data_IF_435268081019
#
_entry.id   IF_435268081019
#
_cell.length_a   1.000
_cell.length_b   1.000
_cell.length_c   1.000
_cell.angle_alpha   90.00
_cell.angle_beta   90.00
_cell.angle_gamma   90.00
#
_symmetry.space_group_name_H-M   'P 1'
#
loop_
_entity.id
_entity.type
_entity.pdbx_description
1 polymer ?
#
# COMPACT_ATOMS: atom_id res chain seq x y z
N UNK A 1 -11.68 -8.49 -41.94
CA UNK A 1 -12.16 -6.93 -40.36
C UNK A 1 -11.92 -7.86 -39.44
N UNK A 2 -10.73 -7.70 -39.00
CA UNK A 2 -10.06 -8.33 -37.63
C UNK A 2 -10.55 -7.65 -36.70
N UNK A 3 -11.50 -8.65 -35.66
CA UNK A 3 -11.40 -8.38 -33.88
C UNK A 3 -10.15 -8.27 -33.45
N UNK A 4 -9.38 -6.94 -33.48
CA UNK A 4 -8.41 -6.46 -32.80
C UNK A 4 -8.23 -6.59 -31.05
N UNK A 5 -7.73 -7.33 -31.10
CA UNK A 5 -7.50 -7.57 -29.36
C UNK A 5 -7.50 -5.96 -28.64
N UNK A 6 -8.30 -5.37 -28.47
CA UNK A 6 -8.04 -4.51 -27.43
C UNK A 6 -7.62 -4.28 -26.19
N UNK A 7 -6.27 -4.36 -26.01
CA UNK A 7 -5.57 -4.52 -24.91
C UNK A 7 -6.03 -3.13 -23.98
N UNK A 8 -6.36 -3.49 -22.62
CA UNK A 8 -7.00 -2.63 -21.84
C UNK A 8 -6.13 -1.77 -20.87
N UNK A 9 -6.03 -0.46 -20.40
CA UNK A 9 -4.80 -0.11 -19.31
C UNK A 9 -4.12 -0.91 -18.71
N UNK A 10 -5.16 -1.70 -18.07
CA UNK A 10 -4.70 -2.70 -17.05
C UNK A 10 -4.21 -4.17 -17.69
N UNK A 11 -4.57 -4.06 -18.79
CA UNK A 11 -3.71 -5.51 -19.10
C UNK A 11 -2.57 -5.00 -19.56
N UNK A 12 -2.60 -4.11 -20.53
CA UNK A 12 -1.19 -2.99 -20.60
C UNK A 12 -0.06 -3.11 -19.64
N UNK A 13 -0.66 -2.72 -18.07
CA UNK A 13 0.24 -2.30 -16.78
C UNK A 13 0.73 -3.65 -16.82
N UNK A 14 -0.12 -5.03 -16.73
CA UNK A 14 0.29 -6.72 -16.07
C UNK A 14 1.24 -6.66 -17.23
N UNK A 15 1.48 -6.61 -18.55
CA UNK A 15 2.24 -6.64 -19.73
C UNK A 15 4.21 -6.09 -19.50
N UNK A 16 3.50 -4.92 -19.02
CA UNK A 16 4.69 -3.48 -18.82
C UNK A 16 5.49 -3.92 -18.00
N UNK A 17 5.57 -4.82 -16.82
CA UNK A 17 5.14 -4.67 -15.06
C UNK A 17 5.62 -2.88 -14.68
N UNK A 18 4.70 -2.27 -14.87
CA UNK A 18 4.54 -1.32 -14.53
C UNK A 18 3.35 -0.82 -14.08
N UNK A 19 3.24 0.04 -13.07
CA UNK A 19 1.95 0.69 -12.72
C UNK A 19 0.80 1.69 -13.62
N UNK A 20 -0.82 0.70 -13.55
CA UNK A 20 -1.46 1.57 -14.81
C UNK A 20 -1.73 2.44 -14.76
N UNK A 21 -1.20 3.64 -13.55
CA UNK A 21 -1.34 4.54 -13.23
C UNK A 21 0.24 5.26 -14.33
N UNK A 22 1.28 4.67 -14.23
CA UNK A 22 2.33 4.95 -15.04
C UNK A 22 1.91 4.55 -16.80
N UNK A 23 1.35 3.78 -17.09
CA UNK A 23 0.73 3.30 -18.29
C UNK A 23 -0.01 4.49 -19.05
N UNK A 24 -1.06 5.45 -18.00
CA UNK A 24 -2.04 6.51 -17.90
C UNK A 24 -1.20 7.41 -18.56
N UNK A 25 -0.63 7.71 -17.45
CA UNK A 25 0.57 8.88 -17.79
C UNK A 25 1.33 8.51 -19.25
N UNK A 26 1.90 7.74 -19.23
CA UNK A 26 2.39 7.73 -20.83
C UNK A 26 0.90 8.19 -22.22
N UNK A 27 0.22 7.31 -21.59
CA UNK A 27 -0.75 7.46 -22.75
C UNK A 27 -0.91 8.64 -22.69
N UNK A 28 -1.15 9.68 -21.41
CA UNK A 28 -2.20 10.92 -21.58
C UNK A 28 -0.46 12.23 -21.82
N UNK A 29 0.76 11.79 -21.99
CA UNK A 29 1.90 12.50 -22.26
C UNK A 29 2.03 12.16 -24.26
N UNK A 30 1.89 10.78 -24.02
CA UNK A 30 2.09 10.59 -26.16
C UNK A 30 0.58 10.20 -26.63
N UNK A 31 -0.85 10.65 -25.98
CA UNK A 31 -2.08 10.83 -26.60
C UNK A 31 -2.20 10.78 -28.42
N UNK A 32 -1.05 11.63 -28.92
CA UNK A 32 -1.40 11.89 -30.31
C UNK A 32 -0.51 10.73 -30.75
N UNK A 33 0.64 9.83 -30.15
CA UNK A 33 1.25 9.30 -30.63
C UNK A 33 0.76 7.79 -30.63
N UNK A 34 0.40 7.71 -29.16
CA UNK A 34 0.11 6.17 -29.11
C UNK A 34 -1.93 5.75 -29.73
N UNK A 35 -2.75 6.71 -29.86
CA UNK A 35 -3.92 7.27 -30.38
C UNK A 35 -4.95 5.76 -29.49
N UNK A 36 -4.76 6.56 -27.98
CA UNK A 36 -5.94 5.18 -27.83
C UNK A 36 -7.75 5.57 -27.45
N UNK A 37 -8.12 4.51 -27.53
CA UNK A 37 -9.66 4.76 -27.87
C UNK A 37 -10.46 4.75 -26.40
N UNK A 38 -11.03 5.77 -26.08
CA UNK A 38 -11.83 5.25 -24.78
C UNK A 38 -13.22 4.68 -25.02
N UNK A 39 -13.94 3.75 -24.07
CA UNK A 39 -14.70 3.09 -24.11
C UNK A 39 -15.62 3.96 -23.40
N UNK A 40 -16.68 3.71 -23.33
CA UNK A 40 -18.28 4.43 -22.41
C UNK A 40 -18.20 5.13 -20.50
N UNK A 41 -16.86 4.09 -20.33
CA UNK A 41 -16.88 4.24 -18.93
C UNK A 41 -15.30 4.58 -18.71
N UNK A 42 -14.96 5.37 -19.55
CA UNK A 42 -13.24 6.39 -19.21
C UNK A 42 -11.82 5.29 -18.93
N UNK A 43 -12.35 4.51 -19.82
CA UNK A 43 -11.17 3.54 -19.53
C UNK A 43 -10.47 3.83 -20.96
N UNK A 44 -9.11 3.79 -21.55
CA UNK A 44 -8.45 3.67 -22.59
C UNK A 44 -8.12 2.22 -23.08
N UNK A 45 -8.52 1.71 -24.14
CA UNK A 45 -8.60 0.55 -24.93
C UNK A 45 -7.06 1.48 -25.96
N UNK A 46 -6.16 -0.01 -25.93
CA UNK A 46 -4.92 0.34 -27.08
C UNK A 46 -5.05 -0.69 -27.90
N UNK A 47 -4.91 -0.18 -29.65
CA UNK A 47 -4.77 -1.18 -30.12
C UNK A 47 -3.33 -1.83 -30.29
N UNK A 48 -3.27 -3.01 -30.72
CA UNK A 48 -2.23 -3.55 -30.82
C UNK A 48 -1.14 -3.20 -30.81
N UNK A 49 -1.11 -1.95 -32.12
CA UNK A 49 0.29 -0.62 -32.54
C UNK A 49 0.35 -0.13 -31.30
N UNK A 50 -0.91 0.55 -30.79
CA UNK A 50 -0.79 1.44 -29.69
C UNK A 50 -0.09 0.48 -28.08
N UNK A 51 0.00 -0.29 -28.24
CA UNK A 51 1.02 -1.21 -26.99
C UNK A 51 2.47 -1.47 -27.55
N UNK A 52 2.65 -1.84 -28.87
CA UNK A 52 3.85 -1.67 -29.18
C UNK A 52 4.73 -0.19 -28.98
N UNK A 53 3.42 0.53 -28.76
CA UNK A 53 4.33 2.22 -29.20
C UNK A 53 4.58 2.27 -27.64
N UNK A 54 3.69 2.08 -26.69
CA UNK A 54 3.75 2.10 -25.24
C UNK A 54 5.45 1.31 -24.96
N UNK A 55 5.60 -0.13 -25.26
CA UNK A 55 6.90 -0.89 -25.47
C UNK A 55 8.12 0.06 -25.93
N UNK A 56 8.07 0.77 -27.08
CA UNK A 56 9.28 1.68 -27.31
C UNK A 56 9.12 2.63 -26.53
N UNK A 57 8.05 3.18 -26.09
CA UNK A 57 8.33 4.19 -24.69
C UNK A 57 8.84 4.24 -24.04
N UNK A 58 8.85 2.90 -23.15
CA UNK A 58 9.46 2.34 -21.76
C UNK A 58 10.72 2.18 -22.16
N UNK A 59 11.17 1.65 -23.09
CA UNK A 59 12.62 0.79 -23.57
C UNK A 59 13.38 2.33 -23.88
N UNK A 60 12.82 3.19 -24.24
CA UNK A 60 13.48 4.51 -24.75
C UNK A 60 14.16 5.16 -23.20
N UNK A 61 12.92 5.30 -22.31
CA UNK A 61 12.82 5.68 -21.04
C UNK A 61 14.06 5.30 -20.17
N UNK A 62 13.77 3.94 -20.12
CA UNK A 62 14.69 2.83 -19.10
C UNK A 62 16.03 2.72 -19.70
N UNK A 63 16.19 2.80 -21.29
CA UNK A 63 17.97 2.80 -21.72
C UNK A 63 18.51 4.21 -21.63
N UNK A 64 17.88 5.31 -21.88
CA UNK A 64 18.92 6.40 -21.92
C UNK A 64 18.72 7.57 -20.55
N UNK A 65 17.71 7.47 -19.90
CA UNK A 65 17.34 8.44 -18.50
C UNK A 65 16.78 9.95 -19.29
N UNK A 66 16.06 9.98 -20.78
CA UNK A 66 15.85 10.69 -21.68
C UNK A 66 14.10 11.30 -20.66
N UNK A 67 14.16 11.97 -20.51
CA UNK A 67 12.93 12.92 -19.96
C UNK A 67 11.22 12.66 -21.04
N UNK A 68 10.56 12.60 -20.45
CA UNK A 68 9.39 12.96 -21.38
C UNK A 68 9.39 13.31 -22.34
N UNK A 69 9.55 14.89 -22.25
CA UNK A 69 9.86 15.96 -23.42
C UNK A 69 10.83 15.77 -24.33
N UNK A 70 12.10 14.90 -24.00
CA UNK A 70 13.15 14.89 -24.87
C UNK A 70 12.95 13.51 -25.98
N UNK A 71 11.94 12.56 -25.03
CA UNK A 71 11.61 11.64 -26.27
C UNK A 71 10.25 12.02 -27.34
N UNK A 72 9.84 12.44 -26.64
CA UNK A 72 8.63 13.50 -27.54
C UNK A 72 9.26 14.20 -28.44
N UNK A 73 10.30 15.06 -28.22
CA UNK A 73 10.94 15.70 -29.22
C UNK A 73 12.13 14.81 -30.21
N UNK A 74 12.39 13.90 -29.62
CA UNK A 74 13.52 12.38 -30.42
C UNK A 74 12.20 12.21 -31.59
N UNK A 75 10.77 11.61 -31.03
CA UNK A 75 9.88 11.09 -31.54
C UNK A 75 9.25 12.17 -33.17
N UNK A 76 9.42 13.27 -32.94
CA UNK A 76 8.91 14.59 -33.69
C UNK A 76 10.32 14.64 -34.48
N UNK A 77 11.47 14.71 -34.47
CA UNK A 77 12.66 14.03 -34.89
C UNK A 77 13.09 13.32 -36.02
N UNK A 78 12.70 12.30 -35.38
CA UNK A 78 12.77 10.63 -36.35
C UNK A 78 10.84 10.59 -37.36
N UNK A 79 10.27 12.04 -37.12
CA UNK A 79 9.60 11.61 -38.44
C UNK A 79 8.10 10.61 -38.24
N UNK A 80 8.03 10.00 -36.79
CA UNK A 80 7.29 9.12 -36.53
C UNK A 80 5.61 10.12 -35.76
N UNK A 81 6.03 11.18 -35.51
CA UNK A 81 5.59 12.10 -35.15
C UNK A 81 5.34 13.34 -35.96
N UNK A 82 4.26 13.04 -36.81
CA UNK A 82 3.86 14.32 -37.36
C UNK A 82 3.08 15.07 -36.38
N UNK A 83 3.61 15.92 -36.01
CA UNK A 83 2.90 17.49 -35.82
C UNK A 83 2.28 17.68 -37.01
N UNK A 84 0.87 17.35 -36.55
CA UNK A 84 -0.17 17.91 -37.63
C UNK A 84 -0.62 19.63 -36.86
N UNK A 85 0.44 20.41 -37.24
CA UNK A 85 -0.45 21.54 -37.84
C UNK A 85 -1.69 20.85 -38.41
N UNK A 86 -2.93 21.31 -37.51
CA UNK A 86 -4.58 21.79 -38.18
C UNK A 86 -3.56 22.54 -39.04
N UNK A 87 -3.63 22.31 -40.61
CA UNK A 87 -3.23 23.19 -41.67
C UNK A 87 -4.83 22.79 -42.15
N UNK A 88 -5.67 23.86 -41.73
CA UNK A 88 -7.21 23.83 -41.95
C UNK A 88 -6.46 23.99 -43.64
N UNK A 89 -6.63 23.01 -44.63
CA UNK A 89 -6.93 23.23 -45.58
C UNK A 89 -8.14 23.67 -46.80
N UNK A 90 -8.43 25.07 -46.19
CA UNK A 90 -9.49 25.76 -46.83
C UNK A 90 -9.18 26.09 -48.33
N UNK A 91 -9.77 25.80 -49.52
CA UNK A 91 -9.14 25.33 -50.78
C UNK A 91 -9.34 27.18 -51.83
N UNK A 92 -8.14 27.35 -52.06
CA UNK A 92 -8.21 28.24 -53.39
C UNK A 92 -8.91 29.52 -53.62
N UNK A 93 -8.08 30.53 -53.28
CA UNK A 93 -8.56 31.72 -54.55
C UNK A 93 -7.40 32.47 -54.25
N UNK A 94 -7.11 32.71 -55.85
CA UNK A 94 -5.64 33.07 -56.41
C UNK A 94 -5.68 34.40 -56.67
N UNK A 95 -3.95 34.74 -56.50
CA UNK A 95 -3.75 36.50 -56.71
C UNK A 95 -3.91 37.62 -55.84
N UNK A 96 -2.78 38.00 -56.58
CA UNK A 96 -1.87 39.62 -56.38
C UNK A 96 -2.46 40.44 -54.92
N UNK A 97 -1.24 40.73 -53.60
CA UNK A 97 -0.76 41.94 -54.33
C UNK A 97 0.04 42.04 -52.87
N UNK A 98 1.37 42.47 -52.83
CA UNK A 98 2.50 44.37 -52.08
C UNK A 98 2.26 43.82 -50.50
N UNK A 99 3.47 43.64 -50.25
CA UNK A 99 3.80 43.95 -48.98
C UNK A 99 4.12 45.14 -48.74
N UNK A 100 3.05 45.75 -47.63
CA UNK A 100 3.14 47.13 -46.71
C UNK A 100 4.51 46.33 -45.61
N UNK A 101 5.69 47.27 -46.35
CA UNK A 101 6.66 47.18 -45.15
C UNK A 101 6.13 48.31 -43.97
N UNK A 102 6.12 47.42 -42.64
CA UNK A 102 5.90 48.80 -41.61
C UNK A 102 7.31 48.96 -41.19
N UNK A 103 7.37 50.58 -41.32
CA UNK A 103 8.65 51.02 -40.77
C UNK A 103 8.56 51.35 -39.14
N UNK A 104 9.71 50.96 -38.27
CA UNK A 104 9.80 51.28 -36.84
C UNK A 104 10.55 49.65 -36.45
N UNK A 105 11.77 50.20 -36.29
CA UNK A 105 12.22 49.27 -35.04
C UNK A 105 11.73 48.59 -34.45
N UNK A 106 11.35 47.73 -33.56
CA UNK A 106 11.71 47.06 -32.65
C UNK A 106 11.77 45.43 -32.64
N UNK A 107 13.40 45.66 -32.63
CA UNK A 107 14.49 45.00 -32.27
C UNK A 107 14.34 44.63 -30.26
N UNK A 108 13.45 44.82 -30.02
CA UNK A 108 13.21 43.88 -28.72
C UNK A 108 13.71 42.35 -28.82
N UNK A 109 14.87 42.13 -27.84
CA UNK A 109 15.17 40.93 -28.28
C UNK A 109 14.08 39.97 -27.81
N UNK A 110 13.93 39.15 -29.11
CA UNK A 110 13.09 37.79 -29.27
C UNK A 110 14.25 36.82 -28.00
N UNK A 111 15.61 36.76 -28.66
CA UNK A 111 16.50 35.94 -27.19
C UNK A 111 16.15 36.35 -25.95
N UNK A 112 15.80 37.42 -25.29
CA UNK A 112 15.79 37.42 -23.86
C UNK A 112 14.50 36.59 -23.51
N UNK A 113 13.22 36.36 -24.42
CA UNK A 113 11.73 36.06 -24.10
C UNK A 113 12.30 34.44 -24.22
N UNK A 114 13.15 33.91 -25.09
CA UNK A 114 13.25 32.55 -25.46
C UNK A 114 14.42 32.37 -24.12
N UNK A 115 15.05 33.21 -24.17
CA UNK A 115 16.46 32.74 -22.70
C UNK A 115 15.66 33.05 -21.60
N UNK A 116 14.02 33.80 -20.94
CA UNK A 116 13.38 33.54 -19.99
C UNK A 116 12.84 32.29 -20.25
N UNK A 117 12.32 31.90 -21.67
CA UNK A 117 11.31 30.14 -21.11
C UNK A 117 12.11 29.30 -21.04
N UNK A 118 13.18 29.50 -21.45
CA UNK A 118 13.86 28.34 -21.17
C UNK A 118 14.46 27.85 -19.72
N UNK A 119 14.72 29.51 -19.17
CA UNK A 119 14.69 29.23 -17.46
C UNK A 119 13.38 29.02 -16.78
N UNK A 120 11.92 28.92 -17.18
CA UNK A 120 10.90 28.80 -17.02
C UNK A 120 11.15 27.09 -17.20
N UNK A 121 11.60 26.77 -18.06
CA UNK A 121 11.51 25.36 -18.73
C UNK A 121 11.93 24.86 -17.61
N UNK A 122 13.66 25.27 -17.32
CA UNK A 122 14.58 24.17 -16.63
C UNK A 122 13.78 24.19 -14.85
N UNK A 123 12.60 25.48 -14.19
CA UNK A 123 12.52 25.58 -12.95
C UNK A 123 11.03 24.79 -13.43
N UNK A 124 10.43 24.57 -14.25
CA UNK A 124 9.29 23.80 -14.23
C UNK A 124 9.58 22.56 -14.26
N UNK A 125 10.85 21.83 -14.67
CA UNK A 125 11.48 21.01 -14.56
C UNK A 125 11.69 19.85 -13.25
N UNK A 126 12.65 21.36 -12.64
CA UNK A 126 12.79 21.08 -10.99
C UNK A 126 11.50 21.25 -10.62
N UNK A 127 10.76 21.35 -10.46
CA UNK A 127 9.21 21.40 -9.59
C UNK A 127 8.57 20.05 -10.53
N UNK A 128 8.88 19.53 -11.52
CA UNK A 128 8.05 18.05 -12.13
C UNK A 128 9.05 16.81 -11.25
N UNK A 129 10.31 17.25 -11.38
CA UNK A 129 11.15 16.16 -10.68
C UNK A 129 10.95 16.25 -9.07
N UNK A 130 10.87 17.46 -8.81
CA UNK A 130 10.32 16.88 -7.06
C UNK A 130 8.96 16.65 -6.77
N UNK A 131 8.05 16.96 -7.77
CA UNK A 131 6.51 16.13 -7.47
C UNK A 131 6.74 14.56 -7.72
N UNK A 132 7.04 13.87 -8.54
CA UNK A 132 7.97 12.75 -9.21
C UNK A 132 8.56 11.92 -7.69
N UNK A 133 9.56 12.72 -6.93
CA UNK A 133 9.90 12.40 -6.09
C UNK A 133 8.77 12.76 -4.77
N UNK A 134 7.84 13.66 -4.74
CA UNK A 134 6.78 13.43 -3.62
C UNK A 134 5.90 12.37 -3.97
N UNK A 135 5.52 11.96 -5.52
CA UNK A 135 4.96 10.75 -5.76
C UNK A 135 4.86 9.89 -5.34
N UNK A 136 6.37 9.05 -5.55
CA UNK A 136 7.40 7.99 -4.92
C UNK A 136 7.18 8.12 -3.29
N UNK A 137 7.31 9.28 -2.82
CA UNK A 137 7.66 9.16 -1.26
C UNK A 137 6.19 9.00 -0.74
N UNK A 138 5.22 9.88 -1.45
CA UNK A 138 3.57 8.84 -1.16
C UNK A 138 3.23 7.50 -1.30
N UNK A 139 3.65 7.11 -2.77
CA UNK A 139 3.32 5.27 -2.57
C UNK A 139 4.27 4.99 -2.08
N UNK A 140 5.46 4.99 -1.48
CA UNK A 140 6.18 4.19 -0.35
C UNK A 140 5.78 4.10 0.62
N UNK A 141 4.60 5.33 1.48
CA UNK A 141 4.06 5.30 2.88
C UNK A 141 2.85 4.65 2.39
N UNK A 142 1.95 4.49 1.07
CA UNK A 142 1.02 3.71 1.22
C UNK A 142 1.17 2.10 1.21
N UNK A 143 2.45 1.40 0.29
CA UNK A 143 3.18 0.32 0.70
C UNK A 143 3.39 0.05 2.25
N UNK A 144 4.13 1.28 2.88
CA UNK A 144 4.32 0.77 4.71
C UNK A 144 3.02 0.43 5.03
N UNK A 145 2.14 1.58 4.87
CA UNK A 145 0.64 1.86 5.85
C UNK A 145 0.07 0.13 5.21
N UNK A 146 -0.07 0.06 4.25
CA UNK A 146 -0.54 -1.09 4.22
C UNK A 146 0.14 -2.50 5.26
N UNK A 147 1.10 -2.77 4.99
CA UNK A 147 2.24 -3.56 5.42
C UNK A 147 1.81 -3.20 7.04
N UNK A 148 1.73 -2.24 7.77
CA UNK A 148 1.32 -1.93 8.60
C UNK A 148 0.54 -2.07 9.15
N UNK A 149 -0.73 -2.31 8.75
CA UNK A 149 -2.29 -2.32 8.66
C UNK A 149 -2.29 -4.08 8.69
N UNK A 150 -1.70 -4.95 7.73
CA UNK A 150 -1.55 -6.59 7.63
C UNK A 150 -0.62 -7.13 8.62
N UNK A 151 0.26 -6.15 9.42
CA UNK A 151 0.94 -6.62 10.22
C UNK A 151 0.07 -6.11 11.64
N UNK A 152 -1.05 -5.38 11.93
CA UNK A 152 -1.98 -4.98 12.78
C UNK A 152 -2.72 -5.98 12.87
N UNK A 153 -3.52 -6.34 11.74
CA UNK A 153 -4.41 -7.45 11.68
C UNK A 153 -3.86 -8.66 12.12
N UNK A 154 -2.96 -9.15 11.40
CA UNK A 154 -2.17 -10.22 11.66
C UNK A 154 -1.70 -10.04 13.89
N UNK A 155 -1.41 -9.32 14.28
CA UNK A 155 -1.16 -8.98 15.14
C UNK A 155 -2.32 -9.22 16.44
N UNK A 156 -3.87 -8.74 15.77
CA UNK A 156 -5.03 -8.56 16.10
C UNK A 156 -5.43 -10.20 16.96
N UNK A 157 -4.94 -10.85 15.69
CA UNK A 157 -5.04 -12.70 15.84
C UNK A 157 -4.75 -13.22 16.93
N UNK A 158 -3.21 -12.46 17.60
CA UNK A 158 -1.73 -13.01 18.41
C UNK A 158 -2.58 -12.32 19.72
N UNK A 159 -3.79 -11.10 20.11
CA UNK A 159 -3.68 -10.65 21.39
C UNK A 159 -5.22 -11.41 21.37
N UNK A 160 -5.11 -12.09 22.84
CA UNK A 160 -6.28 -13.48 22.99
C UNK A 160 -7.49 -12.04 23.33
N UNK A 161 -8.78 -12.44 22.79
CA UNK A 161 -9.56 -11.80 22.55
C UNK A 161 -10.14 -11.59 23.78
N UNK A 162 -10.47 -10.54 24.53
CA UNK A 162 -10.95 -9.90 25.98
C UNK A 162 -11.73 -10.55 26.90
N UNK A 163 -12.90 -11.72 25.83
CA UNK A 163 -13.90 -12.48 26.50
C UNK A 163 -12.90 -13.85 26.94
N UNK A 164 -11.54 -14.01 26.10
CA UNK A 164 -11.26 -15.31 26.56
C UNK A 164 -9.82 -15.06 28.14
N UNK A 165 -9.27 -13.93 27.98
CA UNK A 165 -8.87 -13.76 29.35
C UNK A 165 -9.89 -13.35 30.45
N UNK A 166 -10.95 -12.58 30.21
CA UNK A 166 -12.01 -12.97 30.92
C UNK A 166 -12.54 -14.15 31.96
N UNK A 167 -13.08 -14.90 30.94
CA UNK A 167 -13.29 -16.71 31.19
C UNK A 167 -11.75 -17.05 31.69
N UNK A 168 -10.68 -16.84 31.46
CA UNK A 168 -9.65 -17.32 31.83
C UNK A 168 -9.53 -16.82 33.57
N UNK A 169 -10.10 -15.81 33.54
CA UNK A 169 -9.51 -14.96 35.15
C UNK A 169 -10.62 -16.08 36.07
N UNK A 170 -11.88 -16.04 35.27
CA UNK A 170 -13.10 -16.28 36.21
C UNK A 170 -12.81 -18.07 36.44
N UNK A 171 -12.13 -18.25 35.89
CA UNK A 171 -11.73 -19.74 35.57
C UNK A 171 -10.69 -20.33 37.14
N UNK A 172 -9.52 -18.84 37.33
CA UNK A 172 -8.33 -19.05 38.63
C UNK A 172 -9.37 -18.86 39.51
N UNK A 173 -10.67 -17.84 39.71
CA UNK A 173 -10.91 -17.22 40.62
C UNK A 173 -11.37 -18.67 40.96
N UNK A 174 -12.08 -19.15 40.55
CA UNK A 174 -12.64 -20.36 41.02
C UNK A 174 -12.04 -21.88 41.49
N UNK A 175 -11.02 -21.93 40.67
CA UNK A 175 -9.88 -22.94 41.16
C UNK A 175 -9.72 -22.41 42.34
N UNK A 176 -9.40 -20.99 42.75
CA UNK A 176 -8.61 -20.31 43.81
C UNK A 176 -9.52 -20.52 45.37
N UNK A 177 -11.00 -20.89 45.31
CA UNK A 177 -12.16 -20.78 45.91
C UNK A 177 -12.37 -22.22 46.52
N UNK A 178 -12.04 -23.11 45.40
CA UNK A 178 -12.51 -24.44 45.27
C UNK A 178 -11.22 -25.02 46.24
N UNK A 179 -9.58 -24.76 45.92
CA UNK A 179 -8.09 -24.94 46.67
C UNK A 179 -8.56 -24.27 48.13
N UNK A 180 -9.25 -23.01 48.22
CA UNK A 180 -9.29 -22.75 50.00
C UNK A 180 -10.66 -23.64 50.64
N UNK A 181 -11.33 -24.30 49.37
CA UNK A 181 -12.47 -25.22 50.41
C UNK A 181 -11.70 -26.66 50.95
N UNK A 182 -10.70 -26.88 49.67
CA UNK A 182 -9.89 -28.40 50.23
C UNK A 182 -9.04 -27.98 50.89
N UNK A 183 -8.02 -27.46 51.22
CA UNK A 183 -7.42 -26.81 52.68
C UNK A 183 -8.46 -26.40 53.55
N UNK A 184 -9.33 -25.96 53.34
CA UNK A 184 -10.50 -26.21 55.24
C UNK A 184 -11.06 -27.25 55.61
N UNK A 185 -10.72 -27.62 54.42
CA UNK A 185 -11.18 -29.77 54.63
C UNK A 185 -10.51 -30.57 55.13
N UNK A 186 -8.84 -30.52 54.64
CA UNK A 186 -7.84 -30.98 54.69
C UNK A 186 -7.65 -30.65 56.28
N UNK A 187 -7.66 -29.51 56.72
CA UNK A 187 -7.16 -28.76 58.10
C UNK A 187 -8.61 -29.37 58.99
N UNK A 188 -9.41 -29.24 58.83
CA UNK A 188 -10.65 -29.45 59.14
C UNK A 188 -10.54 -31.59 59.65
N UNK A 189 -10.08 -32.12 58.46
CA UNK A 189 -9.81 -33.23 59.05
C UNK A 189 -8.72 -33.49 59.84
N UNK A 190 -7.07 -32.93 59.11
CA UNK A 190 -6.56 -33.03 60.13
C UNK A 190 -6.37 -32.73 61.79
N UNK A 191 -7.43 -32.11 61.77
CA UNK A 191 -7.68 -30.90 63.31
C UNK A 191 -8.63 -32.15 64.10
N UNK A 192 -9.61 -33.16 63.04
CA UNK A 192 -10.20 -34.05 63.42
C UNK A 192 -9.30 -35.67 64.09
N UNK A 193 -8.68 -35.57 63.01
CA UNK A 193 -7.71 -36.75 63.24
C UNK A 193 -6.94 -36.45 64.40
N UNK A 194 -6.00 -35.70 64.61
CA UNK A 194 -5.31 -35.02 65.80
C UNK A 194 -6.23 -35.24 67.17
N UNK A 195 -7.13 -34.56 67.26
CA UNK A 195 -8.03 -34.67 68.37
C UNK A 195 -8.36 -35.98 68.68
N UNK A 196 -8.82 -37.07 67.83
CA UNK A 196 -9.50 -38.59 67.80
C UNK A 196 -7.91 -39.07 68.18
N UNK A 197 -6.60 -38.65 67.87
CA UNK A 197 -5.58 -39.37 68.21
C UNK A 197 -5.51 -39.23 69.77
N UNK A 198 -5.51 -37.56 70.35
CA UNK A 198 -5.30 -37.10 71.92
C UNK A 198 -6.31 -38.36 72.67
N UNK A 199 -7.51 -38.41 72.56
CA UNK A 199 -8.56 -38.88 73.35
C UNK A 199 -8.09 -40.27 73.78
N UNK A 200 -6.87 -41.17 72.66
CA UNK A 200 -7.04 -42.48 73.16
C UNK A 200 -5.74 -42.61 73.66
N UNK A 201 -5.41 -41.30 74.50
CA UNK A 201 -4.05 -41.31 75.47
C UNK A 201 -4.61 -40.99 76.93
N UNK A 202 -5.63 -40.77 77.52
CA UNK A 202 -6.11 -40.02 78.57
C UNK A 202 -7.17 -41.01 79.22
N UNK A 203 -7.44 -42.28 80.15
CA UNK A 203 -7.52 -42.68 81.12
C UNK A 203 -6.76 -42.80 81.91
N UNK A 204 -6.54 -42.22 83.24
CA UNK A 204 -5.94 -42.43 84.55
C UNK A 204 -7.01 -43.24 85.47
N UNK A 205 -6.90 -44.49 86.29
CA UNK A 205 -7.41 -45.09 87.06
C UNK A 205 -7.06 -45.65 88.10
N UNK A 206 -5.94 -45.13 88.71
CA UNK A 206 -5.85 -45.82 90.25
C UNK A 206 -5.56 -47.27 90.61
N UNK A 207 -4.42 -47.57 91.25
CA UNK A 207 -4.00 -48.70 92.23
C UNK A 207 -5.69 -48.83 93.41
N UNK A 208 -5.18 -50.29 93.56
CA UNK A 208 -5.64 -50.81 95.27
C UNK A 208 -5.26 -51.93 95.30
N UNK A 209 -4.29 -51.86 95.98
CA UNK A 209 -3.78 -53.52 96.61
C UNK A 209 -4.30 -53.99 97.97
N UNK A 210 -4.93 -55.18 97.36
CA UNK A 210 -5.83 -55.69 98.78
C UNK A 210 -5.14 -57.86 98.45
N UNK A 211 -4.40 -57.54 99.58
CA UNK A 211 -3.39 -59.09 100.03
C UNK A 211 -5.06 -59.68 100.60
N UNK A 212 -5.70 -61.03 100.52
CA UNK A 212 -5.95 -61.79 101.50
C UNK A 212 -6.34 -63.00 100.87
N UNK A 213 -5.22 -64.40 101.05
CA UNK A 213 -5.59 -65.12 101.55
C UNK A 213 -6.44 -66.66 101.22
N UNK A 214 -6.37 -67.54 100.90
CA UNK A 214 -7.10 -69.46 100.73
C UNK A 214 -7.90 -69.61 99.64
N UNK A 215 -7.75 -70.95 99.02
CA UNK A 215 -7.85 -71.69 99.76
C UNK A 215 -7.37 -72.70 98.44
N UNK A 216 -6.85 -73.80 98.26
CA UNK A 216 -6.70 -75.41 97.76
C UNK A 216 -5.17 -75.39 97.52
#
# INVERSE_FOLDING_TARGET
MSEEARISTREAAERLHVHARTVRKWIDAFEEYISPEVNDRGHYLLSPEGFQRLVDIQDRLQETNKSMRQIRQDLIKEGKWELERTVEKTPALKETAEAPAAPFGTEYPIHRLVGSLDEIGEMMETVFTRLDQLEDHVFTMFDMMEEMESKVISSQQNTLPVTTVQHMMDEIGKKQDQLKAELRNATFSHRLASATSETQQLTPRRQKRTRFLGIF
#
